data_IF_591757302088
#
_entry.id   IF_591757302088
#
_cell.length_a   1.000
_cell.length_b   1.000
_cell.length_c   1.000
_cell.angle_alpha   90.00
_cell.angle_beta   90.00
_cell.angle_gamma   90.00
#
_symmetry.space_group_name_H-M   'P 1'
#
loop_
_entity.id
_entity.type
_entity.pdbx_description
1 polymer ?
#
# COMPACT_ATOMS: atom_id res chain seq x y z
N UNK A 1 39.68 -7.74 -20.77
CA UNK A 1 39.63 -6.35 -20.14
C UNK A 1 40.61 -6.47 -18.98
N UNK A 2 41.27 -5.38 -19.18
CA UNK A 2 42.90 -5.37 -18.68
C UNK A 2 42.62 -4.90 -17.54
N UNK A 3 42.98 -5.19 -15.58
CA UNK A 3 42.49 -5.09 -14.38
C UNK A 3 43.91 -3.83 -14.44
N UNK A 4 43.68 -2.85 -13.47
CA UNK A 4 44.49 -1.81 -12.56
C UNK A 4 46.02 -3.37 -12.05
N UNK A 5 45.33 -4.44 -11.83
CA UNK A 5 46.69 -5.08 -10.81
C UNK A 5 47.72 -5.53 -12.23
N UNK A 6 47.09 -5.90 -13.90
CA UNK A 6 47.20 -6.43 -14.41
C UNK A 6 48.47 -5.06 -15.25
N UNK A 7 47.60 -3.94 -15.24
CA UNK A 7 48.14 -3.12 -15.54
C UNK A 7 49.43 -2.71 -15.29
N UNK A 8 49.62 -2.76 -13.62
CA UNK A 8 50.59 -2.34 -12.67
C UNK A 8 51.71 -3.29 -12.99
N UNK A 9 51.32 -4.49 -12.86
CA UNK A 9 52.27 -5.85 -13.30
C UNK A 9 53.11 -5.57 -14.48
N UNK A 10 52.47 -5.38 -15.13
CA UNK A 10 53.29 -5.22 -16.53
C UNK A 10 54.36 -4.57 -16.67
N UNK A 11 53.96 -2.70 -16.43
CA UNK A 11 54.47 -2.05 -16.50
C UNK A 11 55.98 -2.22 -15.31
N UNK A 12 55.57 -2.63 -14.32
CA UNK A 12 56.97 -2.98 -13.31
C UNK A 12 57.53 -4.27 -13.65
N UNK A 13 57.01 -5.20 -14.12
CA UNK A 13 57.44 -6.11 -14.85
C UNK A 13 58.85 -6.39 -15.75
N UNK A 14 58.58 -4.84 -16.70
CA UNK A 14 59.36 -4.18 -17.78
C UNK A 14 59.97 -3.21 -17.16
N UNK A 15 60.03 -1.96 -16.30
CA UNK A 15 60.61 -0.97 -15.62
C UNK A 15 61.34 -1.72 -14.68
N UNK A 16 61.52 -2.36 -14.08
CA UNK A 16 61.65 -2.78 -12.45
C UNK A 16 62.66 -4.21 -12.98
N UNK A 17 62.05 -5.60 -13.20
CA UNK A 17 62.17 -6.38 -13.14
C UNK A 17 63.40 -6.78 -14.43
N UNK A 18 63.05 -6.03 -15.65
CA UNK A 18 63.61 -6.18 -16.92
C UNK A 18 63.54 -6.78 -17.87
N UNK A 19 61.93 -7.90 -17.72
CA UNK A 19 61.48 -8.90 -18.48
C UNK A 19 61.12 -7.97 -19.95
N UNK A 20 61.32 -8.75 -20.58
CA UNK A 20 61.24 -8.84 -22.34
C UNK A 20 59.53 -8.85 -22.59
N UNK A 21 58.90 -7.75 -23.56
CA UNK A 21 58.28 -7.81 -23.94
C UNK A 21 57.14 -9.68 -24.28
N UNK A 22 58.29 -10.15 -24.54
CA UNK A 22 57.86 -11.51 -25.40
C UNK A 22 57.41 -12.57 -23.93
N UNK A 23 58.44 -12.20 -22.71
CA UNK A 23 58.31 -12.75 -21.57
C UNK A 23 57.21 -12.63 -20.65
N UNK A 24 56.59 -11.16 -20.59
CA UNK A 24 55.15 -10.35 -19.89
C UNK A 24 53.97 -11.13 -21.12
N UNK A 25 54.22 -11.27 -22.38
CA UNK A 25 53.21 -11.81 -22.88
C UNK A 25 52.82 -13.33 -22.36
N UNK A 26 54.01 -13.96 -22.35
CA UNK A 26 53.81 -15.41 -22.04
C UNK A 26 53.46 -15.48 -20.63
N UNK A 27 53.46 -15.10 -19.92
CA UNK A 27 53.26 -14.47 -18.14
C UNK A 27 51.55 -14.48 -18.03
N UNK A 28 51.24 -13.14 -18.89
CA UNK A 28 49.99 -12.34 -18.74
C UNK A 28 48.96 -12.79 -19.76
N UNK A 29 49.13 -13.38 -20.74
CA UNK A 29 48.99 -13.81 -21.97
C UNK A 29 47.93 -12.87 -23.13
N UNK A 30 48.46 -11.24 -22.67
CA UNK A 30 48.12 -10.20 -23.52
C UNK A 30 48.94 -10.05 -24.40
N UNK A 31 48.20 -9.74 -25.96
CA UNK A 31 48.85 -9.51 -26.87
C UNK A 31 50.37 -7.89 -27.05
N UNK A 32 51.22 -8.81 -27.68
CA UNK A 32 52.39 -7.72 -27.63
C UNK A 32 51.90 -6.32 -28.17
N UNK A 33 51.23 -5.86 -28.85
CA UNK A 33 50.31 -4.62 -29.42
C UNK A 33 49.77 -3.86 -27.76
N UNK A 34 48.99 -4.64 -27.03
CA UNK A 34 48.33 -4.18 -25.39
C UNK A 34 49.20 -3.98 -24.97
N UNK A 35 50.47 -4.75 -24.72
CA UNK A 35 51.63 -4.77 -24.11
C UNK A 35 52.40 -3.66 -24.15
N UNK A 36 52.94 -3.05 -25.56
CA UNK A 36 53.49 -1.94 -25.68
C UNK A 36 52.69 -0.60 -25.17
N UNK A 37 51.34 -0.43 -25.61
CA UNK A 37 50.24 0.63 -25.29
C UNK A 37 50.77 1.13 -23.67
N UNK A 38 50.23 -0.32 -23.05
CA UNK A 38 50.67 -0.30 -21.42
C UNK A 38 52.30 0.77 -21.57
N UNK A 39 53.30 0.34 -21.36
CA UNK A 39 54.50 0.29 -21.72
C UNK A 39 54.62 1.72 -22.11
N UNK A 40 53.48 2.27 -23.04
CA UNK A 40 53.88 3.57 -23.73
C UNK A 40 53.11 4.70 -22.82
N UNK A 41 52.20 4.10 -22.04
CA UNK A 41 51.44 5.10 -20.99
C UNK A 41 49.80 4.80 -21.16
N UNK A 42 49.49 4.32 -22.51
CA UNK A 42 47.97 4.57 -22.66
C UNK A 42 47.18 3.65 -21.52
N UNK A 43 46.70 4.63 -20.65
CA UNK A 43 45.41 3.86 -19.92
C UNK A 43 44.72 3.12 -21.11
N UNK A 44 44.19 1.57 -20.65
CA UNK A 44 43.19 1.51 -20.85
C UNK A 44 41.58 1.96 -20.53
N UNK A 45 41.37 3.12 -21.11
CA UNK A 45 40.25 3.47 -20.60
C UNK A 45 38.93 3.08 -21.84
N UNK A 46 38.08 2.72 -20.35
CA UNK A 46 36.57 2.03 -20.91
C UNK A 46 36.20 2.98 -21.77
N UNK A 47 36.44 3.03 -23.34
CA UNK A 47 35.22 3.69 -24.15
C UNK A 47 33.94 3.36 -24.24
N UNK A 48 33.35 3.41 -23.39
CA UNK A 48 32.13 3.70 -23.64
C UNK A 48 31.21 3.48 -25.16
N UNK A 49 30.37 2.36 -25.07
CA UNK A 49 30.46 2.92 -26.88
C UNK A 49 29.09 3.89 -26.86
N UNK A 50 29.39 4.88 -27.39
CA UNK A 50 28.68 6.38 -27.67
C UNK A 50 27.31 6.07 -28.40
N UNK A 51 27.29 5.41 -29.14
CA UNK A 51 26.09 5.07 -29.66
C UNK A 51 25.49 3.37 -29.91
N UNK A 52 24.71 2.98 -28.92
CA UNK A 52 23.99 1.46 -29.02
C UNK A 52 23.37 1.46 -30.44
N UNK A 53 23.66 0.63 -31.53
CA UNK A 53 23.52 0.32 -32.79
C UNK A 53 22.00 -0.49 -32.43
N UNK A 54 21.24 -0.19 -32.96
CA UNK A 54 19.71 -0.53 -33.12
C UNK A 54 19.22 -1.39 -34.62
N UNK A 55 20.33 -1.93 -34.93
CA UNK A 55 20.24 -2.86 -36.55
C UNK A 55 18.47 -3.11 -36.95
N UNK A 56 17.74 -3.91 -36.75
CA UNK A 56 16.50 -3.93 -36.76
C UNK A 56 15.59 -3.09 -35.92
N UNK A 57 15.28 -1.95 -35.18
CA UNK A 57 14.58 -1.04 -33.84
C UNK A 57 14.90 -0.08 -35.02
N UNK A 58 15.75 0.54 -35.74
CA UNK A 58 16.65 1.65 -36.64
C UNK A 58 15.51 2.00 -37.55
N UNK A 59 15.08 1.29 -38.02
CA UNK A 59 13.42 1.74 -38.87
C UNK A 59 12.29 2.42 -38.24
N UNK A 60 11.98 1.68 -37.08
CA UNK A 60 10.79 2.08 -36.59
C UNK A 60 10.91 3.18 -35.61
N UNK A 61 12.09 3.65 -35.34
CA UNK A 61 12.52 5.44 -34.12
C UNK A 61 10.96 6.06 -34.46
N UNK A 62 11.23 6.55 -35.63
CA UNK A 62 10.54 7.75 -35.78
C UNK A 62 8.55 7.36 -35.55
N UNK A 63 8.14 6.25 -35.42
CA UNK A 63 6.94 6.16 -35.72
C UNK A 63 6.67 5.52 -33.92
N UNK A 64 7.77 4.96 -32.90
CA UNK A 64 8.02 5.02 -32.09
C UNK A 64 7.87 6.61 -30.84
N UNK A 65 8.75 7.18 -31.80
CA UNK A 65 8.80 8.74 -31.22
C UNK A 65 7.12 9.42 -31.57
N UNK A 66 7.21 9.33 -32.59
CA UNK A 66 5.62 9.96 -33.11
C UNK A 66 4.53 9.31 -32.28
N UNK A 67 4.17 7.94 -31.86
CA UNK A 67 3.37 7.62 -31.00
C UNK A 67 3.62 8.18 -29.67
N UNK A 68 4.83 8.37 -29.00
CA UNK A 68 4.76 8.58 -27.32
C UNK A 68 4.62 10.56 -27.42
N UNK A 69 4.75 11.14 -28.70
CA UNK A 69 4.41 12.51 -28.77
C UNK A 69 3.12 12.38 -29.03
N UNK A 70 2.33 11.91 -29.63
CA UNK A 70 0.93 11.80 -29.64
C UNK A 70 0.55 11.60 -27.86
N UNK A 71 0.69 10.43 -27.43
CA UNK A 71 0.79 10.32 -25.96
C UNK A 71 0.82 11.64 -24.89
N UNK A 72 1.19 12.65 -25.54
CA UNK A 72 1.26 13.57 -24.35
C UNK A 72 -0.43 14.38 -24.40
N UNK A 73 -0.98 14.06 -25.27
CA UNK A 73 -1.87 14.86 -25.20
C UNK A 73 -3.20 13.82 -24.98
N UNK A 74 -2.99 12.88 -24.74
CA UNK A 74 -3.72 11.62 -24.20
C UNK A 74 -3.99 11.56 -22.53
N UNK A 75 -4.81 11.07 -21.86
CA UNK A 75 -4.76 10.78 -20.15
C UNK A 75 -3.77 9.84 -19.81
N UNK A 76 -2.74 9.89 -19.10
CA UNK A 76 -2.15 9.12 -18.46
C UNK A 76 -2.74 7.38 -18.55
N UNK A 77 -3.40 7.09 -18.25
CA UNK A 77 -4.58 6.03 -18.25
C UNK A 77 -4.76 5.27 -20.12
N UNK A 78 -4.44 6.01 -20.89
CA UNK A 78 -4.47 5.58 -22.14
C UNK A 78 -3.17 5.85 -22.94
N UNK A 79 -2.70 6.16 -22.37
CA UNK A 79 -0.98 6.21 -23.49
C UNK A 79 -0.44 4.82 -23.32
N UNK A 80 0.46 4.66 -24.11
CA UNK A 80 1.37 3.84 -24.82
C UNK A 80 2.37 3.22 -23.56
N UNK A 81 1.79 1.76 -23.68
CA UNK A 81 2.71 1.20 -22.86
C UNK A 81 3.90 0.52 -23.59
N UNK A 82 5.58 0.17 -22.86
CA UNK A 82 6.16 -0.38 -23.67
C UNK A 82 5.87 -1.86 -24.26
N UNK A 83 4.86 -2.64 -23.72
CA UNK A 83 4.48 -3.49 -24.34
C UNK A 83 3.28 -3.25 -25.21
N UNK A 84 2.31 -2.53 -25.26
CA UNK A 84 1.43 -1.99 -26.23
C UNK A 84 2.34 -1.68 -27.62
N UNK A 85 3.39 -0.70 -26.97
CA UNK A 85 4.43 -0.12 -28.30
C UNK A 85 5.00 -1.50 -29.19
N UNK A 86 5.43 -2.45 -28.50
CA UNK A 86 6.13 -3.75 -29.20
C UNK A 86 4.86 -4.29 -30.42
N UNK A 87 4.40 -4.88 -29.83
CA UNK A 87 2.51 -5.20 -30.00
C UNK A 87 2.12 -4.55 -31.18
N UNK A 88 2.36 -2.93 -31.16
CA UNK A 88 1.36 -2.22 -32.48
C UNK A 88 2.71 -2.26 -33.31
N UNK A 89 4.35 -2.40 -33.13
CA UNK A 89 5.30 -2.51 -34.11
C UNK A 89 5.32 -3.98 -34.86
N UNK A 90 4.84 -5.21 -34.00
CA UNK A 90 4.33 -5.89 -34.56
C UNK A 90 3.75 -6.16 -35.58
N UNK A 91 2.56 -5.63 -35.31
CA UNK A 91 1.14 -5.90 -35.77
C UNK A 91 1.20 -5.02 -37.01
N UNK A 92 1.71 -3.72 -36.97
CA UNK A 92 1.27 -2.38 -38.02
C UNK A 92 2.36 -2.61 -38.48
N UNK A 93 3.93 -2.79 -38.56
CA UNK A 93 4.72 -2.22 -38.82
C UNK A 93 5.80 -3.58 -39.40
N UNK A 94 5.08 -4.85 -38.99
CA UNK A 94 5.97 -6.21 -39.16
C UNK A 94 7.51 -5.84 -38.37
N UNK A 95 7.81 -5.91 -37.15
CA UNK A 95 8.91 -5.58 -36.64
C UNK A 95 9.32 -7.17 -36.13
N UNK A 96 10.13 -7.70 -36.02
CA UNK A 96 11.08 -8.81 -35.86
C UNK A 96 11.59 -9.31 -35.10
N UNK A 97 12.53 -7.82 -33.84
CA UNK A 97 13.17 -7.79 -33.06
C UNK A 97 12.36 -7.82 -31.47
N UNK A 98 13.25 -7.94 -30.56
CA UNK A 98 12.99 -8.72 -29.17
C UNK A 98 11.92 -7.27 -28.84
N UNK A 99 11.19 -7.88 -27.87
CA UNK A 99 10.38 -6.60 -27.02
C UNK A 99 11.23 -5.94 -25.73
N UNK A 100 12.50 -6.23 -25.20
CA UNK A 100 13.42 -5.85 -24.50
C UNK A 100 14.51 -4.56 -25.20
N UNK A 101 14.61 -4.57 -26.57
CA UNK A 101 14.85 -3.59 -27.24
C UNK A 101 13.82 -2.52 -27.30
N UNK A 102 12.48 -2.81 -27.95
CA UNK A 102 11.60 -1.97 -27.43
C UNK A 102 11.40 -1.03 -26.12
N UNK A 103 11.50 -2.12 -24.88
CA UNK A 103 11.49 -1.40 -23.87
C UNK A 103 12.92 -0.35 -23.29
N UNK A 104 13.69 -0.79 -23.86
CA UNK A 104 14.97 0.25 -23.54
C UNK A 104 15.52 1.35 -24.64
N UNK A 105 14.84 1.25 -25.25
CA UNK A 105 14.32 2.02 -26.55
C UNK A 105 13.47 3.21 -26.04
N UNK A 106 11.97 2.84 -25.89
CA UNK A 106 11.33 3.88 -25.08
C UNK A 106 11.49 4.58 -23.61
N UNK A 107 12.37 3.62 -22.70
CA UNK A 107 12.60 3.89 -21.70
C UNK A 107 13.92 5.11 -22.21
N UNK A 108 14.72 5.06 -23.14
CA UNK A 108 15.45 6.31 -23.07
C UNK A 108 14.88 7.27 -24.05
N UNK A 109 13.72 7.26 -24.86
CA UNK A 109 13.12 8.70 -25.41
C UNK A 109 12.29 9.12 -24.18
N UNK A 110 11.71 8.34 -23.51
CA UNK A 110 10.78 9.23 -22.53
C UNK A 110 11.72 9.96 -21.04
N UNK A 111 13.42 9.72 -20.97
CA UNK A 111 13.94 9.79 -20.06
C UNK A 111 14.80 11.40 -21.12
N UNK A 112 14.58 11.34 -22.44
CA UNK A 112 15.23 12.46 -23.03
C UNK A 112 14.38 13.53 -23.05
N UNK A 113 13.28 13.00 -23.55
CA UNK A 113 12.18 14.07 -23.40
C UNK A 113 11.13 14.46 -21.62
N UNK A 114 11.98 14.51 -20.84
CA UNK A 114 11.52 14.46 -19.70
C UNK A 114 10.27 14.08 -19.25
N UNK A 115 9.77 12.99 -20.07
CA UNK A 115 8.22 12.29 -19.65
C UNK A 115 8.13 11.58 -18.68
N UNK A 116 10.03 11.17 -18.28
CA UNK A 116 10.04 10.06 -16.96
C UNK A 116 10.29 11.55 -15.95
N UNK A 117 9.18 11.91 -15.31
CA UNK A 117 9.07 13.07 -13.80
C UNK A 117 9.72 11.91 -13.06
N UNK A 118 10.45 11.15 -12.93
CA UNK A 118 11.48 10.68 -11.29
C UNK A 118 11.30 11.94 -11.03
N UNK A 119 10.04 12.22 -9.66
CA UNK A 119 10.17 13.02 -8.80
C UNK A 119 11.27 12.43 -7.53
N UNK A 120 12.60 13.07 -7.38
CA UNK A 120 13.04 12.84 -6.53
C UNK A 120 11.82 13.34 -4.98
N UNK A 121 11.70 11.96 -4.26
CA UNK A 121 11.08 12.57 -3.13
C UNK A 121 11.84 12.36 -1.86
N UNK A 122 11.68 13.33 -0.95
CA UNK A 122 12.58 13.49 0.11
C UNK A 122 11.71 12.01 1.13
N UNK A 123 12.64 11.27 1.42
CA UNK A 123 11.98 10.37 2.70
C UNK A 123 11.94 11.15 3.89
N UNK A 124 10.67 11.74 3.93
CA UNK A 124 10.53 12.19 5.30
C UNK A 124 10.29 10.71 6.70
N UNK A 125 11.45 10.85 7.17
CA UNK A 125 11.14 10.13 8.24
C UNK A 125 10.19 10.64 9.56
N UNK A 126 9.02 9.33 9.56
CA UNK A 126 7.94 9.63 10.10
C UNK A 126 8.20 9.81 11.71
N UNK A 127 7.46 11.24 12.30
CA UNK A 127 8.06 11.37 13.66
C UNK A 127 7.29 10.52 14.67
N UNK A 128 7.82 10.08 15.75
CA UNK A 128 7.60 8.33 16.43
C UNK A 128 5.89 8.74 17.50
N UNK A 129 5.09 8.08 17.15
CA UNK A 129 3.65 7.95 17.42
C UNK A 129 2.44 9.22 17.43
N UNK A 130 3.16 9.72 15.79
CA UNK A 130 2.27 10.77 15.30
C UNK A 130 1.12 10.47 14.47
N UNK A 131 2.00 9.83 13.26
CA UNK A 131 0.66 9.71 12.33
C UNK A 131 0.29 7.92 12.36
N UNK A 132 -0.91 7.85 11.84
CA UNK A 132 -1.57 6.65 11.63
C UNK A 132 -1.98 6.33 10.44
N UNK A 133 -1.82 5.17 9.53
CA UNK A 133 -2.27 5.31 8.33
C UNK A 133 -3.77 4.27 8.57
N UNK A 134 -4.86 4.71 7.75
CA UNK A 134 -5.99 4.00 7.92
C UNK A 134 -6.54 3.60 6.64
N UNK A 135 -6.88 2.16 6.14
CA UNK A 135 -7.72 1.81 5.06
C UNK A 135 -8.58 0.44 5.28
N UNK A 136 -9.22 0.45 3.95
CA UNK A 136 -10.05 -1.10 4.39
C UNK A 136 -9.54 -1.62 3.07
N UNK A 137 -9.90 -3.17 3.63
CA UNK A 137 -9.28 -4.17 2.46
C UNK A 137 -10.41 -5.08 2.32
N UNK A 138 -10.18 -5.44 1.06
CA UNK A 138 -11.29 -6.86 0.59
C UNK A 138 -10.81 -8.15 0.61
N UNK A 139 -11.28 -9.12 1.18
CA UNK A 139 -10.66 -10.79 0.96
C UNK A 139 -11.69 -11.50 1.30
N UNK A 140 -11.60 -12.91 0.97
CA UNK A 140 -12.60 -13.93 1.41
C UNK A 140 -12.08 -15.11 2.34
N UNK A 141 -12.77 -15.72 3.01
CA UNK A 141 -12.58 -16.88 3.96
C UNK A 141 -13.71 -17.70 3.58
N UNK A 142 -13.72 -19.04 4.34
CA UNK A 142 -14.39 -19.94 4.16
C UNK A 142 -14.61 -20.17 6.04
N UNK A 143 -16.14 -19.65 5.93
CA UNK A 143 -16.54 -19.44 7.46
C UNK A 143 -17.98 -20.46 7.06
N UNK A 144 -17.76 -21.51 8.01
CA UNK A 144 -18.31 -22.63 8.65
C UNK A 144 -18.82 -23.57 6.71
N UNK A 145 -17.54 -23.75 6.25
CA UNK A 145 -17.73 -24.16 4.90
C UNK A 145 -18.19 -23.34 3.83
N UNK A 146 -18.65 -22.07 4.09
CA UNK A 146 -19.13 -21.20 3.39
C UNK A 146 -17.96 -19.92 2.38
N UNK A 147 -18.18 -20.07 1.26
CA UNK A 147 -17.02 -19.42 0.66
C UNK A 147 -17.60 -17.53 0.63
N UNK A 148 -17.17 -17.00 1.71
CA UNK A 148 -17.35 -15.60 2.77
C UNK A 148 -16.56 -14.66 1.98
N UNK A 149 -17.41 -13.42 1.13
CA UNK A 149 -16.19 -12.37 1.15
C UNK A 149 -16.52 -11.45 2.24
N UNK A 150 -15.52 -10.85 2.96
CA UNK A 150 -15.82 -9.66 3.86
C UNK A 150 -14.46 -8.93 3.56
N UNK A 151 -14.75 -7.40 4.58
CA UNK A 151 -14.03 -6.55 4.49
C UNK A 151 -13.07 -6.44 6.07
N UNK A 152 -12.11 -5.82 5.48
CA UNK A 152 -11.07 -5.70 6.88
C UNK A 152 -10.56 -3.97 7.03
N UNK A 153 -10.68 -3.92 7.96
CA UNK A 153 -9.91 -2.67 8.70
C UNK A 153 -8.50 -2.94 8.66
N UNK A 154 -7.39 -1.81 8.51
CA UNK A 154 -6.37 -2.06 8.69
C UNK A 154 -5.52 -0.21 9.14
N UNK A 155 -5.27 -0.35 10.08
CA UNK A 155 -4.42 0.90 10.90
C UNK A 155 -3.01 0.61 10.50
N UNK A 156 -2.29 1.30 10.46
CA UNK A 156 -0.69 1.34 10.27
C UNK A 156 -0.10 2.77 10.66
N UNK A 157 0.89 2.66 11.94
CA UNK A 157 1.67 3.85 12.21
C UNK A 157 2.49 3.95 11.23
N UNK A 158 3.24 5.13 11.25
CA UNK A 158 3.86 5.02 9.95
C UNK A 158 5.26 5.26 10.53
N UNK A 159 6.01 5.08 12.13
CA UNK A 159 6.70 5.08 12.30
C UNK A 159 7.27 4.27 12.40
N UNK A 160 6.67 2.96 13.08
CA UNK A 160 6.84 1.42 13.43
C UNK A 160 6.74 0.77 12.24
N UNK A 161 5.42 0.90 11.26
CA UNK A 161 4.66 -0.07 10.22
C UNK A 161 4.25 -1.47 10.98
N UNK A 162 3.60 -1.26 12.22
CA UNK A 162 2.87 -2.46 12.98
C UNK A 162 1.71 -1.98 12.64
N UNK A 163 1.00 -3.15 11.94
CA UNK A 163 -0.59 -3.32 11.31
C UNK A 163 -1.05 -3.67 12.52
N UNK A 164 -2.65 -3.03 12.63
CA UNK A 164 -3.79 -3.76 13.09
C UNK A 164 -4.64 -4.33 11.64
N UNK A 165 -5.27 -5.08 12.24
CA UNK A 165 -6.39 -5.75 11.04
C UNK A 165 -7.34 -6.43 11.78
N UNK A 166 -8.52 -6.32 10.98
CA UNK A 166 -9.97 -6.49 11.80
C UNK A 166 -10.75 -6.88 10.58
N UNK A 167 -11.13 -8.01 11.27
CA UNK A 167 -12.22 -8.52 9.68
C UNK A 167 -13.69 -8.19 10.33
N UNK A 168 -14.46 -7.79 9.33
CA UNK A 168 -16.22 -7.26 9.44
C UNK A 168 -16.96 -7.47 8.37
N UNK A 169 -18.13 -8.11 8.53
CA UNK A 169 -19.16 -8.39 7.34
C UNK A 169 -19.20 -7.63 6.23
N UNK A 170 -19.33 -6.23 7.12
CA UNK A 170 -19.36 -5.06 5.45
C UNK A 170 -19.00 -3.78 6.02
N UNK A 171 -18.20 -2.68 5.40
CA UNK A 171 -17.86 -1.10 6.05
C UNK A 171 -19.03 -0.53 6.21
N UNK A 172 -19.61 -0.92 7.25
CA UNK A 172 -20.87 0.23 7.97
C UNK A 172 -19.98 1.57 9.12
N UNK A 173 -20.43 2.07 9.20
CA UNK A 173 -20.25 3.14 10.35
C UNK A 173 -19.95 2.35 11.60
N UNK A 174 -20.76 1.68 12.04
CA UNK A 174 -20.43 0.64 13.17
C UNK A 174 -19.00 -0.26 13.27
N UNK A 175 -18.98 -0.51 12.07
CA UNK A 175 -18.01 -1.35 12.23
C UNK A 175 -16.55 -0.60 11.76
N UNK A 176 -16.44 0.53 11.16
CA UNK A 176 -15.54 1.49 11.56
C UNK A 176 -15.53 1.86 12.48
N UNK A 177 -16.37 2.33 13.31
CA UNK A 177 -15.94 2.83 14.89
C UNK A 177 -15.63 1.87 15.87
N UNK A 178 -16.14 0.31 15.45
CA UNK A 178 -15.85 -0.22 16.57
C UNK A 178 -14.12 -0.64 16.28
N UNK A 179 -13.72 -0.70 14.36
CA UNK A 179 -12.29 -1.33 14.37
C UNK A 179 -11.58 -0.25 14.79
N UNK A 180 -11.65 1.45 15.24
CA UNK A 180 -10.67 2.19 15.32
C UNK A 180 -10.42 2.09 17.50
N UNK A 181 -11.56 1.43 17.91
CA UNK A 181 -11.55 1.76 19.08
C UNK A 181 -10.82 0.01 19.71
N UNK A 182 -11.19 -0.63 18.54
CA UNK A 182 -10.03 -1.92 18.87
C UNK A 182 -8.78 -2.07 18.21
N UNK A 183 -8.40 -0.92 17.20
CA UNK A 183 -7.40 -0.55 17.01
C UNK A 183 -6.41 0.26 17.71
N UNK A 184 -7.35 0.92 19.12
CA UNK A 184 -6.41 2.08 19.82
C UNK A 184 -6.45 1.07 21.30
N UNK A 185 -6.97 0.01 21.50
CA UNK A 185 -6.71 -0.30 22.87
C UNK A 185 -5.73 -2.05 22.49
N UNK A 186 -5.46 -2.32 20.96
CA UNK A 186 -4.08 -2.75 20.61
C UNK A 186 -3.15 -1.98 20.83
N UNK A 187 -3.35 -0.73 20.46
CA UNK A 187 -1.73 -0.04 20.48
C UNK A 187 -1.36 0.33 21.83
N UNK A 188 -2.60 0.48 22.66
CA UNK A 188 -2.94 0.85 23.87
C UNK A 188 -2.70 2.51 24.14
N UNK A 189 -2.99 3.07 22.80
CA UNK A 189 -3.00 4.35 22.76
C UNK A 189 -3.55 4.69 21.35
N UNK A 190 -3.61 6.28 21.41
CA UNK A 190 -4.42 6.94 20.04
C UNK A 190 -3.03 7.70 19.46
N UNK A 191 -3.27 7.65 17.85
CA UNK A 191 -2.16 8.28 17.52
C UNK A 191 -2.62 10.08 17.34
N UNK A 192 -2.16 10.99 17.41
CA UNK A 192 -2.30 12.29 17.33
C UNK A 192 -3.23 13.20 16.30
N UNK A 193 -2.38 12.12 14.80
CA UNK A 193 -2.84 12.40 13.42
C UNK A 193 -3.25 10.89 12.56
N UNK A 194 -5.20 10.50 11.90
CA UNK A 194 -5.19 9.60 11.55
C UNK A 194 -5.43 10.11 9.99
N UNK A 195 -4.91 9.46 9.35
CA UNK A 195 -4.72 9.41 8.02
C UNK A 195 -5.56 8.33 6.86
N UNK A 196 -6.61 9.42 6.05
CA UNK A 196 -7.74 8.32 5.84
C UNK A 196 -7.86 8.59 4.28
N UNK A 197 -8.11 7.73 3.94
CA UNK A 197 -8.54 7.75 1.88
C UNK A 197 -9.65 8.52 2.36
N UNK A 198 -10.30 8.80 0.86
CA UNK A 198 -11.94 9.34 0.71
C UNK A 198 -12.91 7.71 1.31
N UNK A 199 -12.87 7.61 2.53
CA UNK A 199 -13.75 6.82 2.88
C UNK A 199 -15.05 7.73 3.34
N UNK A 200 -16.02 6.69 2.31
CA UNK A 200 -17.65 6.89 2.42
C UNK A 200 -18.00 7.07 4.04
N UNK A 201 -17.36 6.24 5.22
CA UNK A 201 -18.20 6.17 6.35
C UNK A 201 -17.87 7.37 7.28
N UNK A 202 -16.37 8.22 6.55
CA UNK A 202 -16.14 9.25 7.44
C UNK A 202 -16.72 10.81 6.84
N UNK A 203 -17.06 10.46 5.77
CA UNK A 203 -17.39 11.72 4.92
C UNK A 203 -18.94 11.97 4.32
N UNK A 204 -19.61 13.02 4.75
CA UNK A 204 -20.90 12.96 3.94
C UNK A 204 -20.56 13.48 2.55
N UNK A 205 -19.70 14.65 2.00
CA UNK A 205 -19.55 15.27 0.76
C UNK A 205 -17.84 16.01 1.09
N UNK A 206 -17.42 15.25 -0.14
CA UNK A 206 -16.14 15.85 -0.60
C UNK A 206 -15.95 17.22 -1.39
N UNK A 207 -15.42 18.35 -0.75
CA UNK A 207 -15.33 19.52 -1.26
C UNK A 207 -14.29 19.63 -2.35
N UNK A 208 -13.84 20.68 -3.19
CA UNK A 208 -12.53 20.91 -3.29
C UNK A 208 -11.24 20.89 -2.69
N UNK A 209 -9.66 19.88 -3.50
CA UNK A 209 -9.03 19.91 -2.71
C UNK A 209 -9.37 18.91 -1.17
N UNK A 210 -8.88 19.36 -0.01
CA UNK A 210 -9.04 18.93 1.06
C UNK A 210 -10.03 18.96 2.04
N UNK A 211 -11.18 19.51 1.58
CA UNK A 211 -12.20 20.20 2.49
C UNK A 211 -12.93 18.96 2.30
N UNK A 212 -13.69 18.55 3.42
CA UNK A 212 -14.79 17.47 3.36
C UNK A 212 -16.08 18.08 4.30
N UNK A 213 -16.66 17.65 4.30
CA UNK A 213 -18.06 17.88 5.38
C UNK A 213 -18.13 16.42 5.56
N UNK A 214 -17.47 16.47 7.11
CA UNK A 214 -17.45 14.99 8.06
C UNK A 214 -18.71 14.96 8.28
N UNK A 215 -19.50 13.09 8.91
CA UNK A 215 -20.53 13.64 9.35
C UNK A 215 -20.40 13.22 10.89
N UNK A 216 -21.91 13.63 11.80
CA UNK A 216 -21.70 14.17 12.73
C UNK A 216 -21.43 13.02 13.83
N UNK A 217 -21.41 11.95 13.73
CA UNK A 217 -20.90 10.53 14.39
C UNK A 217 -19.38 10.13 14.15
N UNK A 218 -18.39 10.81 12.86
CA UNK A 218 -17.14 10.84 12.72
C UNK A 218 -16.55 12.25 13.59
N UNK A 219 -17.05 13.36 13.19
CA UNK A 219 -16.97 14.44 14.85
C UNK A 219 -16.32 14.00 16.35
N UNK A 220 -18.31 13.06 16.54
CA UNK A 220 -18.21 12.57 18.08
C UNK A 220 -16.91 11.82 18.23
N UNK A 221 -16.84 10.75 17.45
CA UNK A 221 -15.17 9.86 17.67
C UNK A 221 -14.28 10.58 17.58
N UNK A 222 -13.51 11.57 16.60
CA UNK A 222 -12.82 11.96 16.60
C UNK A 222 -12.36 13.27 17.81
N UNK A 223 -13.42 13.69 17.95
CA UNK A 223 -13.71 14.75 19.46
C UNK A 223 -13.24 13.56 20.83
N UNK A 224 -14.01 12.12 20.78
CA UNK A 224 -13.77 11.47 22.06
C UNK A 224 -12.53 10.75 22.44
N UNK A 225 -11.69 10.45 21.19
CA UNK A 225 -10.57 9.59 20.94
C UNK A 225 -9.60 10.81 21.35
N UNK A 226 -9.41 11.98 20.95
CA UNK A 226 -8.94 12.97 20.81
C UNK A 226 -7.97 13.55 19.47
N UNK A 227 -8.21 12.69 18.04
CA UNK A 227 -7.12 12.98 16.94
C UNK A 227 -7.64 13.64 15.96
N UNK A 228 -6.87 14.57 15.08
CA UNK A 228 -7.11 14.79 14.50
C UNK A 228 -6.95 14.25 12.48
N UNK A 229 -8.37 14.06 12.18
CA UNK A 229 -8.55 13.09 10.65
C UNK A 229 -7.91 13.80 9.58
N UNK A 230 -6.95 13.59 8.69
CA UNK A 230 -6.53 14.21 7.58
C UNK A 230 -7.06 12.99 6.27
N UNK A 231 -7.37 13.61 5.41
CA UNK A 231 -7.73 13.00 4.16
C UNK A 231 -6.61 13.12 3.00
N UNK A 232 -6.19 12.11 2.54
CA UNK A 232 -5.35 12.64 1.15
C UNK A 232 -6.02 12.88 0.13
N UNK A 233 -5.57 13.54 -0.73
CA UNK A 233 -6.29 13.83 -2.05
C UNK A 233 -6.82 13.46 -2.63
N UNK A 234 -7.51 13.19 -3.81
CA UNK A 234 -7.85 12.28 -4.56
C UNK A 234 -6.36 12.54 -5.97
N UNK A 235 -6.26 11.16 -6.07
CA UNK A 235 -5.02 11.07 -7.12
C UNK A 235 -3.92 11.28 -6.61
N UNK A 236 -3.54 11.65 -5.58
CA UNK A 236 -2.12 11.50 -4.74
C UNK A 236 -1.97 10.01 -4.11
N UNK A 237 -1.19 9.35 -4.97
CA UNK A 237 -1.19 7.85 -4.93
C UNK A 237 0.47 8.07 -3.99
N UNK A 238 1.33 9.29 -3.95
CA UNK A 238 2.62 9.25 -2.99
C UNK A 238 2.17 9.18 -1.44
N UNK A 239 0.98 9.96 -1.38
CA UNK A 239 0.28 10.35 -0.10
C UNK A 239 0.25 9.01 0.81
N UNK A 240 0.05 8.06 0.28
CA UNK A 240 -0.41 6.82 0.35
C UNK A 240 0.60 5.22 0.78
N UNK A 241 1.60 5.26 0.40
CA UNK A 241 2.62 4.56 0.04
C UNK A 241 2.35 3.26 1.28
N UNK A 242 2.21 3.52 2.73
CA UNK A 242 2.36 2.71 3.37
C UNK A 242 1.17 1.36 4.00
N UNK A 243 -0.27 2.11 3.80
CA UNK A 243 -0.81 1.29 4.09
C UNK A 243 -1.30 0.31 2.75
N UNK A 244 -1.35 0.93 1.39
CA UNK A 244 -1.72 -0.09 0.26
C UNK A 244 -0.51 -0.84 0.76
N UNK A 245 0.64 -1.06 0.42
CA UNK A 245 1.27 -2.22 0.43
C UNK A 245 1.13 -2.81 1.61
N UNK A 246 0.41 -2.62 2.79
CA UNK A 246 0.02 -3.35 3.92
C UNK A 246 -1.11 -3.83 3.38
N UNK A 247 -1.82 -3.46 2.95
CA UNK A 247 -3.28 -4.37 2.40
C UNK A 247 -2.62 -5.19 1.40
N UNK A 248 -2.27 -5.24 0.48
CA UNK A 248 -1.74 -5.74 -0.30
C UNK A 248 -0.53 -6.84 0.70
N UNK A 249 -0.02 -7.01 1.66
CA UNK A 249 0.65 -7.49 2.54
C UNK A 249 -0.28 -8.32 3.31
N UNK A 250 -0.88 -8.18 3.71
CA UNK A 250 -2.52 -8.68 4.70
C UNK A 250 -2.90 -9.76 4.18
N UNK A 251 -2.95 -9.75 2.16
CA UNK A 251 -3.82 -10.27 1.52
C UNK A 251 -2.95 -11.25 1.39
N UNK A 252 -1.37 -11.54 1.44
CA UNK A 252 -1.06 -12.50 0.66
C UNK A 252 -0.33 -13.06 1.44
N UNK A 253 0.10 -12.53 3.24
CA UNK A 253 0.54 -13.20 3.73
C UNK A 253 -0.16 -13.87 5.43
N UNK A 254 -1.64 -13.23 5.34
CA UNK A 254 -2.02 -12.92 6.60
C UNK A 254 -3.02 -14.54 6.29
N UNK A 255 -3.81 -14.12 4.67
CA UNK A 255 -5.31 -14.50 4.18
C UNK A 255 -4.76 -15.52 3.10
N UNK A 256 -3.12 -16.10 3.46
CA UNK A 256 -3.06 -17.19 1.99
C UNK A 256 -2.67 -18.41 3.75
N UNK A 257 -2.28 -19.51 3.15
CA UNK A 257 -4.04 -20.18 2.56
C UNK A 257 -4.99 -19.30 2.64
N UNK A 258 -6.51 -19.44 2.29
CA UNK A 258 -7.49 -18.72 2.47
C UNK A 258 -7.72 -19.21 3.72
N UNK A 259 -8.37 -18.51 4.86
CA UNK A 259 -8.74 -19.33 6.46
C UNK A 259 -9.77 -19.89 6.05
N UNK A 260 -9.96 -20.34 7.13
CA UNK A 260 -11.33 -21.61 7.28
C UNK A 260 -11.53 -21.50 8.93
N UNK A 261 -12.75 -20.88 9.05
CA UNK A 261 -13.12 -20.76 10.02
C UNK A 261 -14.71 -21.20 10.39
N UNK A 262 -14.77 -21.03 11.82
CA UNK A 262 -16.39 -20.76 12.22
C UNK A 262 -17.14 -19.42 12.48
N UNK A 263 -16.53 -18.92 13.08
CA UNK A 263 -16.98 -17.22 12.70
C UNK A 263 -16.15 -16.78 12.53
N UNK A 264 -16.73 -14.70 12.45
CA UNK A 264 -15.45 -13.73 12.02
C UNK A 264 -14.87 -13.31 13.65
N UNK A 265 -15.10 -14.22 14.64
CA UNK A 265 -14.29 -13.64 16.16
C UNK A 265 -13.12 -14.83 15.96
N UNK A 266 -13.33 -15.99 15.45
CA UNK A 266 -11.92 -17.31 14.95
C UNK A 266 -11.47 -16.17 13.85
N UNK A 267 -11.49 -15.65 12.91
CA UNK A 267 -10.96 -14.81 12.27
C UNK A 267 -10.08 -14.00 12.56
N UNK A 268 -10.90 -13.29 13.43
CA UNK A 268 -10.00 -11.69 13.67
C UNK A 268 -8.96 -12.33 15.37
N UNK A 269 -9.40 -13.74 15.47
CA UNK A 269 -8.27 -14.13 16.47
C UNK A 269 -7.46 -14.50 15.25
N UNK A 270 -7.33 -15.01 14.83
CA UNK A 270 -6.27 -15.61 13.48
C UNK A 270 -5.10 -14.40 13.08
N UNK A 271 -6.23 -13.04 12.31
CA UNK A 271 -5.91 -11.66 12.42
C UNK A 271 -4.85 -11.22 13.39
N UNK A 272 -5.48 -11.37 14.51
CA UNK A 272 -4.47 -10.83 15.24
C UNK A 272 -3.37 -11.17 16.17
N UNK A 273 -3.10 -12.31 15.93
CA UNK A 273 -1.79 -13.60 16.14
C UNK A 273 -0.95 -13.10 15.20
N UNK A 274 -1.75 -12.85 13.78
CA UNK A 274 -0.90 -12.61 12.38
C UNK A 274 -0.32 -11.16 12.74
N UNK A 275 -0.97 -10.59 13.31
CA UNK A 275 -0.52 -8.85 13.37
C UNK A 275 0.79 -8.97 14.44
N UNK A 276 0.69 -9.86 15.65
CA UNK A 276 1.56 -10.12 16.43
C UNK A 276 2.34 -10.63 16.37
N UNK A 277 2.79 -11.54 15.11
CA UNK A 277 3.85 -12.46 14.60
C UNK A 277 4.61 -10.95 13.73
N UNK A 278 4.01 -10.33 12.98
CA UNK A 278 4.76 -9.21 11.94
C UNK A 278 5.73 -8.13 13.15
N UNK A 279 5.67 -8.13 14.10
CA UNK A 279 6.57 -7.73 15.30
C UNK A 279 8.18 -7.91 15.05
N UNK A 280 8.26 -9.38 14.24
CA UNK A 280 9.56 -9.65 14.12
C UNK A 280 9.95 -8.88 12.67
N UNK A 281 9.34 -8.60 11.48
CA UNK A 281 9.58 -8.38 10.68
C UNK A 281 10.51 -7.09 10.69
N UNK A 282 11.31 -6.85 9.53
CA UNK A 282 12.32 -5.76 9.85
C UNK A 282 11.90 -5.23 8.54
N UNK A 283 11.44 -3.90 8.41
CA UNK A 283 11.67 -2.76 6.48
C UNK A 283 13.11 -2.55 6.57
N UNK A 284 13.00 -2.67 5.50
CA UNK A 284 14.14 -2.45 4.29
C UNK A 284 14.76 -1.12 5.08
N UNK A 285 16.28 -1.35 5.10
CA UNK A 285 17.03 0.04 5.72
C UNK A 285 16.92 0.04 6.96
N UNK A 286 16.10 -0.26 7.87
CA UNK A 286 16.33 -0.35 9.20
C UNK A 286 16.66 -1.42 9.72
N UNK A 287 17.72 -0.99 10.80
CA UNK A 287 18.15 -2.07 11.55
C UNK A 287 17.60 -2.50 12.94
N UNK A 288 16.47 -1.85 13.16
CA UNK A 288 15.44 -2.29 14.47
C UNK A 288 14.14 -3.22 13.67
N UNK A 289 13.63 -4.38 14.13
CA UNK A 289 12.37 -4.73 14.13
C UNK A 289 11.12 -3.94 14.63
N UNK A 290 10.14 -3.94 13.73
CA UNK A 290 8.85 -3.47 13.88
C UNK A 290 8.08 -3.04 15.72
N UNK A 291 8.28 -4.68 15.93
CA UNK A 291 8.31 -5.12 17.42
C UNK A 291 8.65 -3.51 18.44
N UNK A 292 10.27 -3.91 18.13
CA UNK A 292 11.07 -2.74 19.10
C UNK A 292 10.76 -1.18 18.88
N UNK A 293 10.37 -0.81 17.35
CA UNK A 293 10.14 0.23 16.86
C UNK A 293 8.58 0.82 17.72
N UNK A 294 7.91 0.16 18.14
CA UNK A 294 6.78 -0.27 18.43
C UNK A 294 6.73 -0.04 19.97
N UNK A 295 7.69 -0.35 20.73
CA UNK A 295 7.56 -0.28 21.82
C UNK A 295 8.01 1.18 22.19
N UNK A 296 8.72 1.75 21.73
CA UNK A 296 9.03 3.50 21.42
C UNK A 296 8.08 4.29 21.55
N UNK A 297 7.12 4.11 20.43
CA UNK A 297 6.17 4.55 19.53
C UNK A 297 5.44 4.76 20.46
N UNK A 298 4.66 3.44 21.25
CA UNK A 298 3.74 3.58 22.16
C UNK A 298 3.60 4.32 23.24
N UNK A 299 5.12 4.54 23.49
CA UNK A 299 5.23 5.98 24.83
C UNK A 299 4.72 7.22 24.26
N UNK A 300 4.71 7.18 22.85
CA UNK A 300 4.83 8.55 22.23
C UNK A 300 2.85 8.81 21.99
N UNK A 301 2.06 7.91 22.32
CA UNK A 301 0.49 7.79 22.43
C UNK A 301 -0.23 8.77 23.02
N UNK A 302 -1.36 9.09 23.16
CA UNK A 302 -2.25 9.93 23.36
C UNK A 302 -2.99 8.41 24.28
N UNK A 303 -2.82 8.94 25.39
CA UNK A 303 -3.65 7.92 26.59
C UNK A 303 -5.18 7.79 26.09
N UNK A 304 -5.25 5.90 26.24
CA UNK A 304 -6.72 6.33 25.96
C UNK A 304 -7.88 6.80 27.07
N UNK A 305 -9.23 7.48 26.71
CA UNK A 305 -10.55 7.31 27.48
C UNK A 305 -10.60 6.36 28.38
N UNK A 306 -10.45 6.44 30.12
CA UNK A 306 -11.36 5.17 30.66
C UNK A 306 -12.19 4.48 30.22
N UNK A 307 -13.30 5.10 29.97
CA UNK A 307 -14.41 4.64 29.39
C UNK A 307 -14.23 4.53 27.80
N UNK A 308 -14.43 3.50 27.15
CA UNK A 308 -15.23 3.04 25.72
C UNK A 308 -16.16 3.62 25.15
N UNK A 309 -16.19 4.35 24.22
CA UNK A 309 -16.84 5.16 23.57
C UNK A 309 -17.91 3.95 22.60
N UNK A 310 -19.41 4.42 23.28
CA UNK A 310 -20.40 3.67 23.15
C UNK A 310 -20.65 3.53 21.85
N UNK A 311 -20.78 2.67 21.16
CA UNK A 311 -21.08 2.39 19.14
C UNK A 311 -22.13 2.24 18.93
N UNK A 312 -23.50 2.51 19.83
CA UNK A 312 -25.00 2.47 19.39
C UNK A 312 -25.20 3.66 18.73
N UNK A 313 -25.86 2.92 17.92
CA UNK A 313 -27.03 4.53 17.67
C UNK A 313 -28.55 4.14 17.55
N UNK A 314 -28.77 5.24 18.08
CA UNK A 314 -29.79 5.23 18.94
C UNK A 314 -31.15 5.82 17.58
N UNK A 315 -32.35 5.05 17.86
CA UNK A 315 -33.49 5.02 16.50
C UNK A 315 -34.74 5.02 17.81
N UNK A 316 -35.62 6.53 17.23
CA UNK A 316 -36.88 6.20 17.99
C UNK A 316 -37.86 5.70 16.87
N UNK A 317 -38.52 4.72 16.82
CA UNK A 317 -39.30 4.66 15.75
C UNK A 317 -41.02 3.83 16.14
N UNK A 318 -41.81 3.82 15.33
CA UNK A 318 -43.00 2.78 16.02
C UNK A 318 -43.19 1.67 15.65
N UNK A 319 -43.54 0.20 16.42
CA UNK A 319 -43.88 -1.04 16.06
C UNK A 319 -45.18 -0.64 14.65
N UNK A 320 -45.04 -1.27 14.23
CA UNK A 320 -46.47 -1.26 12.71
C UNK A 320 -47.36 -2.19 13.08
N UNK A 321 -48.44 -2.56 12.50
CA UNK A 321 -49.40 -3.44 12.63
C UNK A 321 -49.19 -4.92 12.57
N UNK A 322 -47.82 -5.52 11.99
CA UNK A 322 -47.63 -6.58 12.21
C UNK A 322 -46.60 -7.32 13.27
N UNK A 323 -46.73 -6.22 14.34
CA UNK A 323 -45.60 -6.68 15.05
C UNK A 323 -43.97 -6.28 14.53
N UNK A 324 -43.61 -6.01 13.85
CA UNK A 324 -42.23 -5.30 13.31
C UNK A 324 -41.62 -3.56 13.36
N UNK A 325 -40.97 -3.80 13.45
CA UNK A 325 -40.13 -2.53 13.22
C UNK A 325 -38.41 -2.48 12.48
N UNK A 326 -39.15 -1.54 11.58
CA UNK A 326 -38.24 -1.47 10.05
C UNK A 326 -37.00 -0.46 11.03
N UNK A 327 -35.76 -1.15 10.52
CA UNK A 327 -34.24 -0.27 10.76
C UNK A 327 -33.42 -0.55 9.45
N UNK A 328 -32.84 0.14 8.81
CA UNK A 328 -32.09 0.06 7.51
C UNK A 328 -32.77 -1.04 6.72
N UNK A 329 -34.23 -0.33 6.19
CA UNK A 329 -34.58 -1.39 5.28
C UNK A 329 -34.83 -2.69 5.87
N UNK A 330 -34.88 -3.04 6.71
CA UNK A 330 -34.98 -4.51 7.19
C UNK A 330 -35.87 -4.45 8.31
N UNK A 331 -36.79 -5.26 8.57
CA UNK A 331 -37.87 -5.85 9.38
C UNK A 331 -37.55 -6.80 10.22
N UNK A 332 -37.59 -6.35 11.79
CA UNK A 332 -37.22 -6.74 12.64
C UNK A 332 -38.63 -7.32 13.61
N UNK A 333 -38.83 -8.30 14.26
CA UNK A 333 -40.28 -8.93 14.70
C UNK A 333 -39.91 -8.47 16.29
N UNK A 334 -40.78 -8.20 16.85
CA UNK A 334 -41.07 -7.63 18.75
C UNK A 334 -42.37 -8.55 18.61
N UNK A 335 -42.94 -8.83 20.21
CA UNK A 335 -44.12 -9.56 20.93
C UNK A 335 -45.28 -8.66 20.16
N UNK A 336 -46.31 -9.54 20.29
CA UNK A 336 -47.34 -8.84 19.54
C UNK A 336 -48.19 -7.50 20.59
N UNK A 337 -48.32 -7.50 21.82
CA UNK A 337 -48.33 -6.54 22.71
C UNK A 337 -47.96 -5.14 22.28
N UNK A 338 -46.92 -5.00 21.89
CA UNK A 338 -46.32 -3.85 21.53
C UNK A 338 -46.56 -3.20 20.06
N UNK A 339 -47.64 -3.65 19.99
CA UNK A 339 -48.10 -3.21 18.63
C UNK A 339 -48.53 -2.08 18.13
N UNK A 340 -48.07 -0.92 17.68
CA UNK A 340 -48.11 0.18 17.42
C UNK A 340 -47.74 0.88 18.90
N UNK A 341 -47.10 0.71 19.39
CA UNK A 341 -46.16 1.43 20.61
C UNK A 341 -44.99 2.17 19.80
N UNK A 342 -44.83 3.50 20.37
CA UNK A 342 -43.38 3.80 20.18
C UNK A 342 -42.06 3.01 21.33
N UNK A 343 -41.18 2.80 20.18
CA UNK A 343 -39.58 1.87 20.76
C UNK A 343 -38.56 2.70 20.22
N UNK A 344 -37.17 2.31 21.43
CA UNK A 344 -36.32 3.00 21.04
C UNK A 344 -35.65 1.86 20.47
N UNK A 345 -34.75 1.71 19.69
CA UNK A 345 -34.09 0.56 19.10
C UNK A 345 -32.79 1.25 18.91
N UNK A 346 -31.63 0.41 19.80
CA UNK A 346 -30.29 0.14 19.74
C UNK A 346 -29.69 -0.47 18.78
N UNK A 347 -29.05 0.24 17.59
CA UNK A 347 -28.39 -0.61 16.70
C UNK A 347 -26.94 -0.93 16.97
N UNK A 348 -26.25 -1.91 17.20
CA UNK A 348 -24.59 -2.03 17.35
C UNK A 348 -24.34 -2.63 16.51
N UNK A 349 -22.15 -2.97 16.82
CA UNK A 349 -22.05 -3.99 15.38
C UNK A 349 -22.93 -5.91 15.44
N UNK A 350 -23.34 -6.02 16.86
CA UNK A 350 -23.78 -7.43 17.22
C UNK A 350 -24.88 -7.64 17.05
N UNK A 351 -26.02 -7.04 16.77
CA UNK A 351 -27.30 -7.10 16.31
C UNK A 351 -28.46 -5.84 16.80
N UNK A 352 -29.12 -5.82 16.66
CA UNK A 352 -30.27 -4.76 17.12
C UNK A 352 -31.16 -5.13 17.97
N UNK A 353 -31.18 -4.30 19.07
CA UNK A 353 -31.53 -4.14 20.38
C UNK A 353 -32.92 -3.23 20.46
N UNK A 354 -34.24 -3.99 21.04
CA UNK A 354 -35.38 -3.29 20.16
C UNK A 354 -36.15 -2.80 21.95
N UNK A 355 -36.63 -1.32 22.69
CA UNK A 355 -36.99 -1.24 24.40
C UNK A 355 -37.60 -0.54 23.55
N UNK A 356 -39.12 -0.67 25.30
CA UNK A 356 -40.57 -0.10 25.55
C UNK A 356 -39.93 0.00 26.98
N UNK A 357 -39.89 1.71 27.35
CA UNK A 357 -40.32 2.29 28.63
C UNK A 357 -38.94 1.43 29.30
N UNK A 358 -37.59 1.66 28.43
CA UNK A 358 -36.58 1.11 29.44
C UNK A 358 -36.13 -0.32 29.22
N UNK A 359 -37.17 -1.31 29.31
CA UNK A 359 -37.49 -2.84 28.70
C UNK A 359 -36.91 -3.22 27.81
N UNK A 360 -35.75 -4.11 27.61
CA UNK A 360 -35.57 -4.53 25.99
C UNK A 360 -36.70 -5.94 25.87
N UNK A 361 -37.36 -5.83 24.91
CA UNK A 361 -38.11 -6.49 24.63
C UNK A 361 -38.21 -7.41 23.29
N UNK A 362 -36.92 -7.31 22.32
CA UNK A 362 -36.55 -7.91 21.31
C UNK A 362 -34.76 -7.76 21.58
N UNK A 363 -34.43 -8.69 20.58
CA UNK A 363 -33.05 -8.76 20.44
C UNK A 363 -32.70 -9.77 18.89
N UNK A 364 -32.20 -9.49 17.94
CA UNK A 364 -31.82 -9.90 17.03
C UNK A 364 -30.35 -9.73 16.07
N UNK A 365 -29.96 -10.23 15.98
CA UNK A 365 -28.29 -10.73 15.20
C UNK A 365 -28.14 -10.41 14.10
#
# INVERSE_FOLDING_TARGET
MITMDQYEYIRTAHRVYGKSIRQIQKETGHSRVTIRKILEGEFPEYKRRSVQAYPVLGKHRDTIERWLKEDREITKKQRHTARRIYTRLVEEEGYTGSEVTVRRYVRQVKAKEGMDTSRAYLILEPECGQEAEVDWGEAIAMVRGIRTPFHFFCMRPRFSGRPFVRAYPCERQQAFFDAHAHAFTFFGGVFPVLVYDNLRSAVEKVLTGRNRIEQDAFRKLRSYYNFEARFCNPGSANEKGGVEGVIGYVRRNFLVPVPVVDSFEELNAHLLRSCLRHGSHRIAGRTENIGSLFEREKECLVPLPAVPLANIALLETSVDKYSTVVVDKNRYSVPVSYARLKVRVELSIDGVDIFHDGRRIAHHE
#
